data_IF_187254756537
#
_entry.id   IF_187254756537
#
_cell.length_a   1.000
_cell.length_b   1.000
_cell.length_c   1.000
_cell.angle_alpha   90.00
_cell.angle_beta   90.00
_cell.angle_gamma   90.00
#
_symmetry.space_group_name_H-M   'P 1'
#
loop_
_entity.id
_entity.type
_entity.pdbx_description
1 polymer ?
#
# COMPACT_ATOMS: atom_id res chain seq x y z
N UNK A 1 2.94 9.32 16.35
CA UNK A 1 4.04 8.84 15.34
C UNK A 1 3.11 9.49 13.70
N UNK A 2 1.49 9.42 13.99
CA UNK A 2 0.60 9.83 13.03
C UNK A 2 0.84 11.16 12.99
N UNK A 3 0.59 11.53 13.84
CA UNK A 3 0.42 13.29 14.03
C UNK A 3 2.36 13.95 13.70
N UNK A 4 3.24 12.76 14.49
CA UNK A 4 4.40 13.45 13.55
C UNK A 4 5.01 13.53 12.50
N UNK A 5 3.96 11.92 11.06
CA UNK A 5 4.23 12.23 10.28
C UNK A 5 3.55 13.02 9.56
N UNK A 6 2.47 13.67 10.11
CA UNK A 6 1.15 14.73 9.57
C UNK A 6 2.40 16.47 9.64
N UNK A 7 2.87 16.81 10.91
CA UNK A 7 3.22 17.77 11.21
C UNK A 7 4.87 18.04 10.51
N UNK A 8 5.65 16.55 9.94
CA UNK A 8 6.31 16.55 9.04
C UNK A 8 6.04 17.14 7.32
N UNK A 9 4.57 16.98 7.29
CA UNK A 9 4.46 17.39 5.92
C UNK A 9 3.15 18.51 6.01
N UNK A 10 3.55 19.24 6.71
CA UNK A 10 2.69 20.42 6.85
C UNK A 10 3.45 21.37 6.53
N UNK A 11 4.69 21.37 5.73
CA UNK A 11 5.85 22.15 5.12
C UNK A 11 5.92 22.54 3.61
N UNK A 12 5.05 23.86 3.15
CA UNK A 12 4.64 23.80 1.55
C UNK A 12 6.01 23.84 1.19
N UNK A 13 7.03 23.81 1.69
CA UNK A 13 8.29 23.68 0.69
C UNK A 13 8.61 22.20 0.46
N UNK A 14 8.16 21.92 1.07
CA UNK A 14 8.02 19.66 0.81
C UNK A 14 7.76 19.01 -0.46
N UNK A 15 6.87 19.68 -1.27
CA UNK A 15 6.07 19.65 -2.33
C UNK A 15 6.11 19.92 -3.31
N UNK A 16 5.87 19.45 -4.57
CA UNK A 16 6.71 19.14 -6.16
C UNK A 16 5.65 18.56 -6.64
N UNK A 17 5.52 19.30 -8.17
CA UNK A 17 4.33 18.30 -9.21
C UNK A 17 4.88 17.10 -9.12
N UNK A 18 3.89 15.98 -8.83
CA UNK A 18 3.96 14.26 -8.98
C UNK A 18 3.84 13.93 -10.51
N UNK A 19 3.82 14.39 -11.19
CA UNK A 19 3.82 14.77 -12.97
C UNK A 19 4.88 14.12 -13.49
N UNK A 20 5.87 14.84 -12.79
CA UNK A 20 7.35 14.20 -13.44
C UNK A 20 8.00 12.69 -13.35
N UNK A 21 7.17 12.01 -12.21
CA UNK A 21 7.27 11.01 -12.14
C UNK A 21 6.74 10.01 -12.31
N UNK A 22 5.63 9.90 -13.24
CA UNK A 22 4.98 9.06 -13.76
C UNK A 22 5.09 9.25 -15.23
N UNK A 23 5.38 7.98 -16.02
CA UNK A 23 5.38 7.76 -17.57
C UNK A 23 4.16 7.58 -18.56
N UNK A 24 4.43 7.43 -19.77
CA UNK A 24 3.48 6.94 -20.64
C UNK A 24 2.35 7.53 -20.08
N UNK A 25 0.98 7.12 -20.56
CA UNK A 25 -0.54 7.62 -20.64
C UNK A 25 -0.57 8.02 -19.20
N UNK A 26 -0.17 7.61 -18.17
CA UNK A 26 -0.02 7.77 -16.53
C UNK A 26 -0.12 9.35 -16.23
N UNK A 27 1.03 9.45 -17.08
CA UNK A 27 1.67 11.16 -16.83
C UNK A 27 0.44 11.67 -17.33
N UNK A 28 -0.13 11.85 -18.08
CA UNK A 28 -1.30 12.88 -18.92
C UNK A 28 -2.21 12.75 -17.67
N UNK A 29 -2.27 11.62 -16.95
CA UNK A 29 -3.64 11.69 -15.89
C UNK A 29 -3.60 12.07 -14.65
N UNK A 30 -1.99 12.37 -14.47
CA UNK A 30 -1.64 12.37 -13.35
C UNK A 30 -1.11 14.02 -12.47
N UNK A 31 -2.39 14.41 -11.59
CA UNK A 31 -2.35 15.75 -10.95
C UNK A 31 -2.20 15.88 -10.14
N UNK A 32 -0.58 15.77 -9.63
CA UNK A 32 -0.69 15.80 -7.77
C UNK A 32 0.47 16.71 -7.33
N UNK A 33 0.98 16.60 -6.38
CA UNK A 33 1.74 16.97 -5.72
C UNK A 33 2.77 15.78 -5.00
N UNK A 34 4.02 15.70 -4.93
CA UNK A 34 4.92 14.52 -4.13
C UNK A 34 5.93 15.35 -3.68
N UNK A 35 5.86 14.61 -2.03
CA UNK A 35 7.04 15.05 -1.25
C UNK A 35 8.67 14.75 -1.80
N UNK A 36 9.25 16.01 -1.57
CA UNK A 36 11.07 15.65 -2.53
C UNK A 36 11.05 14.64 -1.45
N UNK A 37 11.96 13.42 -1.87
CA UNK A 37 12.59 12.26 -1.08
C UNK A 37 14.07 13.33 -0.99
N UNK A 38 14.47 14.35 -1.49
CA UNK A 38 16.04 14.85 -1.28
C UNK A 38 15.64 15.21 0.12
N UNK A 39 14.89 15.70 0.60
CA UNK A 39 14.67 16.47 1.81
C UNK A 39 14.38 15.76 2.86
N UNK A 40 14.93 15.70 3.87
CA UNK A 40 15.50 14.65 5.20
C UNK A 40 14.63 14.13 6.49
N UNK A 41 13.39 15.32 5.82
CA UNK A 41 11.95 14.73 6.48
C UNK A 41 11.18 13.98 5.89
N UNK A 42 11.04 14.63 4.33
CA UNK A 42 10.66 13.72 3.90
C UNK A 42 10.90 12.12 3.74
N UNK A 43 12.64 11.97 3.64
CA UNK A 43 13.16 10.86 3.68
C UNK A 43 12.45 10.02 4.93
N UNK A 44 13.13 10.64 6.29
CA UNK A 44 12.74 9.82 7.74
C UNK A 44 11.63 9.32 7.89
N UNK A 45 10.35 10.08 7.20
CA UNK A 45 8.68 10.02 7.41
C UNK A 45 9.05 8.93 6.31
N UNK A 46 9.41 8.56 5.29
CA UNK A 46 9.19 7.17 4.62
C UNK A 46 10.30 5.94 4.78
N UNK A 47 11.02 6.05 5.40
CA UNK A 47 11.78 5.57 6.57
C UNK A 47 10.91 4.73 7.87
N UNK A 48 9.79 5.68 8.19
CA UNK A 48 9.45 5.26 9.25
C UNK A 48 7.52 4.52 9.13
N UNK A 49 7.68 5.25 7.57
CA UNK A 49 6.89 4.35 7.17
C UNK A 49 6.60 2.96 6.86
N UNK A 50 8.29 3.08 6.43
CA UNK A 50 8.48 1.56 5.26
C UNK A 50 8.85 0.52 6.82
N UNK A 51 9.56 1.15 7.99
CA UNK A 51 9.65 0.06 8.96
C UNK A 51 7.70 -0.16 9.75
N UNK A 52 7.26 0.50 9.95
CA UNK A 52 6.12 0.56 10.39
C UNK A 52 4.90 -0.67 9.55
N UNK A 53 4.99 -0.65 8.37
CA UNK A 53 4.45 -1.26 7.47
C UNK A 53 5.09 -2.72 7.25
N UNK A 54 6.32 -3.33 7.30
CA UNK A 54 6.79 -4.29 7.47
C UNK A 54 6.77 -4.85 8.78
N UNK A 55 6.86 -4.52 9.83
CA UNK A 55 6.68 -4.65 11.34
C UNK A 55 4.84 -5.10 11.30
N UNK A 56 4.27 -5.02 10.43
CA UNK A 56 2.62 -5.38 11.01
C UNK A 56 2.53 -6.30 10.34
N UNK A 57 1.75 -7.61 11.44
CA UNK A 57 1.78 -8.97 11.19
C UNK A 57 0.79 -8.96 10.10
N UNK A 58 -0.36 -8.27 9.89
CA UNK A 58 -1.11 -8.13 8.71
C UNK A 58 -0.88 -8.29 7.58
N UNK A 59 -0.22 -6.83 7.27
CA UNK A 59 0.85 -7.23 6.20
C UNK A 59 1.93 -8.50 5.94
N UNK A 60 2.43 -8.61 6.71
CA UNK A 60 3.65 -9.53 7.25
C UNK A 60 2.94 -10.97 6.59
N UNK A 61 1.39 -11.05 7.00
CA UNK A 61 0.56 -12.42 7.00
C UNK A 61 -0.22 -12.52 4.88
N UNK A 62 -0.22 -11.04 4.62
CA UNK A 62 -1.46 -11.23 3.72
C UNK A 62 -0.06 -10.91 2.41
N UNK A 63 1.43 -9.64 2.47
CA UNK A 63 2.15 -9.60 1.47
C UNK A 63 3.26 -10.74 0.85
N UNK A 64 3.44 -11.39 2.14
CA UNK A 64 4.65 -12.00 2.44
C UNK A 64 5.65 -11.27 2.22
N UNK A 65 5.99 -10.04 2.52
CA UNK A 65 7.27 -8.99 1.73
C UNK A 65 8.29 -9.41 1.50
N UNK A 66 8.95 -9.34 0.56
CA UNK A 66 10.39 -9.83 0.37
C UNK A 66 11.52 -7.88 0.48
N UNK A 67 10.50 -7.06 -0.28
CA UNK A 67 11.11 -5.46 -0.11
C UNK A 67 10.12 -4.63 -0.23
N UNK A 68 10.02 -3.02 -0.18
CA UNK A 68 9.34 -2.11 -0.46
C UNK A 68 10.26 -1.81 -1.68
N UNK A 69 9.65 -1.61 -3.16
CA UNK A 69 10.00 -1.11 -3.70
C UNK A 69 10.61 0.27 -3.75
N UNK A 70 9.49 1.21 -3.65
CA UNK A 70 9.67 2.23 -3.14
C UNK A 70 8.13 2.94 -2.84
N UNK A 71 8.19 3.73 -1.89
CA UNK A 71 7.71 4.74 -0.95
C UNK A 71 7.54 6.12 -1.25
N UNK A 72 6.36 6.78 -1.77
CA UNK A 72 6.22 7.92 -1.96
C UNK A 72 5.38 8.85 -1.33
N UNK A 73 5.24 9.81 -0.90
CA UNK A 73 4.33 11.01 -0.07
C UNK A 73 3.63 11.78 -1.58
N UNK A 74 2.17 11.49 -0.94
CA UNK A 74 1.75 12.17 -2.00
C UNK A 74 0.82 13.12 -1.33
N UNK A 75 0.12 14.26 -2.18
CA UNK A 75 -0.86 15.39 -1.90
C UNK A 75 -1.56 15.49 -3.14
N UNK A 76 -3.16 15.71 -2.79
CA UNK A 76 -4.01 15.77 -3.56
C UNK A 76 -4.80 17.33 -3.04
N UNK A 77 -4.44 18.47 -3.33
CA UNK A 77 -5.53 19.70 -3.08
C UNK A 77 -6.88 19.53 -4.18
N UNK A 78 -7.54 20.66 -3.83
CA UNK A 78 -8.91 20.57 -4.61
C UNK A 78 -8.17 21.32 -6.05
N UNK A 79 -9.24 19.84 -7.18
CA UNK A 79 -9.57 19.96 -8.22
C UNK A 79 -8.21 19.15 -8.87
N UNK A 80 -7.24 18.75 -7.84
CA UNK A 80 -6.28 17.28 -8.40
C UNK A 80 -7.08 15.94 -8.04
N UNK A 81 -6.41 15.08 -9.05
CA UNK A 81 -6.83 13.72 -8.82
C UNK A 81 -5.80 12.93 -10.01
N UNK A 82 -6.05 11.89 -9.86
CA UNK A 82 -4.93 10.78 -10.24
C UNK A 82 -5.55 9.47 -11.21
N UNK A 83 -5.82 9.76 -12.77
CA UNK A 83 -6.89 9.18 -13.86
C UNK A 83 -6.47 7.26 -13.62
N UNK A 84 -7.45 6.75 -13.92
CA UNK A 84 -6.94 5.29 -14.63
C UNK A 84 -5.87 5.02 -14.69
N UNK A 85 -5.44 4.07 -14.01
CA UNK A 85 -4.21 3.41 -14.35
C UNK A 85 -3.67 1.94 -13.92
N UNK A 86 -2.58 1.23 -14.66
CA UNK A 86 -2.15 -0.01 -13.57
C UNK A 86 -0.65 0.58 -13.25
N UNK A 87 -0.51 -0.39 -12.41
CA UNK A 87 1.23 -0.14 -11.61
C UNK A 87 2.13 -0.80 -12.82
N UNK A 88 2.96 0.39 -12.43
CA UNK A 88 4.60 -0.51 -13.45
C UNK A 88 4.94 -1.58 -13.04
N UNK A 89 5.57 -2.77 -13.47
CA UNK A 89 5.57 -4.18 -13.15
C UNK A 89 7.01 -4.20 -12.22
N UNK A 90 8.09 -3.31 -12.56
CA UNK A 90 9.12 -3.01 -11.88
C UNK A 90 9.04 -1.39 -11.45
N UNK A 91 9.82 -0.98 -10.29
CA UNK A 91 10.02 0.21 -9.88
C UNK A 91 11.52 -0.28 -9.52
N UNK A 92 12.45 0.88 -10.10
CA UNK A 92 13.95 1.04 -9.72
C UNK A 92 14.20 -0.76 -9.51
N UNK A 93 14.02 -1.38 -10.08
CA UNK A 93 14.59 -2.69 -10.97
C UNK A 93 13.81 -3.65 -9.63
N UNK A 94 12.82 -3.18 -9.30
CA UNK A 94 11.98 -4.47 -8.15
C UNK A 94 10.74 -4.71 -8.56
N UNK A 95 10.50 -5.75 -8.36
CA UNK A 95 9.15 -6.26 -9.47
C UNK A 95 7.88 -5.84 -8.59
N UNK A 96 6.81 -5.34 -8.45
CA UNK A 96 5.74 -4.69 -7.77
C UNK A 96 4.65 -5.88 -7.96
N UNK A 97 4.51 -6.61 -6.86
CA UNK A 97 3.19 -7.88 -6.65
C UNK A 97 2.03 -6.89 -5.97
N UNK A 98 2.81 -6.29 -5.24
CA UNK A 98 1.10 -5.29 -4.73
C UNK A 98 1.62 -4.25 -4.66
N UNK A 99 0.40 -3.59 -4.68
CA UNK A 99 0.48 -1.92 -4.17
C UNK A 99 -0.17 -1.69 -2.91
N UNK A 100 0.43 -0.72 -2.33
CA UNK A 100 -0.39 -0.16 -1.05
C UNK A 100 -1.00 1.36 -0.95
N UNK A 101 -1.69 1.81 -0.01
CA UNK A 101 -1.89 2.95 0.45
C UNK A 101 -2.46 3.62 1.34
N UNK A 102 -1.33 3.87 1.81
CA UNK A 102 -1.75 3.99 3.43
C UNK A 102 -2.20 5.97 3.51
N UNK A 103 -3.37 5.92 4.06
CA UNK A 103 -4.09 7.28 4.23
C UNK A 103 -3.57 7.93 5.36
N UNK A 104 -3.12 8.99 4.89
CA UNK A 104 -2.32 10.36 6.17
C UNK A 104 -3.45 11.40 6.67
N UNK A 105 -4.27 11.32 5.92
CA UNK A 105 -5.80 12.30 5.88
C UNK A 105 -7.16 11.93 6.72
N UNK A 106 -7.85 12.22 7.73
CA UNK A 106 -8.90 11.64 7.90
C UNK A 106 -9.88 12.22 6.54
N UNK A 107 -11.31 11.50 6.64
CA UNK A 107 -12.22 11.42 5.44
C UNK A 107 -12.82 12.68 5.28
N UNK A 108 -13.34 13.60 6.63
CA UNK A 108 -13.46 14.26 6.90
C UNK A 108 -12.95 15.92 6.54
N UNK A 109 -11.43 15.66 6.33
CA UNK A 109 -10.76 16.25 6.14
C UNK A 109 -10.50 17.08 4.83
N UNK A 110 -11.28 16.53 3.73
CA UNK A 110 -11.28 16.45 2.12
C UNK A 110 -12.78 15.96 1.49
N UNK A 111 -13.17 16.62 0.50
CA UNK A 111 -14.33 16.01 -0.79
C UNK A 111 -13.66 15.38 -1.67
N UNK A 112 -14.48 14.66 -1.94
CA UNK A 112 -13.77 13.24 -3.25
C UNK A 112 -12.80 12.59 -3.16
N UNK A 113 -11.70 12.23 -3.46
CA UNK A 113 -10.31 12.00 -3.41
C UNK A 113 -10.33 10.37 -3.06
N UNK A 114 -11.68 9.45 -3.37
CA UNK A 114 -11.54 8.43 -3.06
C UNK A 114 -10.37 7.64 -3.89
N UNK A 115 -10.20 6.45 -3.17
CA UNK A 115 -8.95 5.76 -4.36
C UNK A 115 -10.39 4.32 -4.66
N UNK A 116 -10.12 4.63 -5.85
CA UNK A 116 -11.52 3.68 -6.75
C UNK A 116 -10.00 2.58 -7.51
N UNK A 117 -10.70 1.21 -7.08
CA UNK A 117 -10.28 -0.23 -7.46
C UNK A 117 -11.06 -0.80 -7.95
N UNK A 118 -10.68 -1.38 -9.45
CA UNK A 118 -11.41 -2.04 -10.47
C UNK A 118 -11.05 -3.27 -9.94
N UNK A 119 -11.73 -3.57 -8.94
CA UNK A 119 -11.74 -6.09 -8.90
C UNK A 119 -12.73 -6.68 -9.88
N UNK A 120 -12.23 -6.98 -11.03
CA UNK A 120 -12.76 -7.79 -12.04
C UNK A 120 -14.30 -7.10 -12.18
N UNK A 121 -14.71 -6.14 -12.69
CA UNK A 121 -16.03 -5.56 -13.20
C UNK A 121 -16.62 -4.88 -11.98
N UNK A 122 -16.23 -4.77 -10.68
CA UNK A 122 -16.46 -3.96 -9.09
C UNK A 122 -15.45 -3.27 -8.90
N UNK A 123 -16.31 -1.98 -9.23
CA UNK A 123 -15.63 -1.03 -8.54
C UNK A 123 -15.56 -0.58 -7.09
N UNK A 124 -14.38 -0.68 -6.12
CA UNK A 124 -14.73 -0.36 -4.69
C UNK A 124 -14.15 1.17 -4.75
N UNK A 125 -14.57 2.05 -3.79
CA UNK A 125 -14.67 3.26 -3.75
C UNK A 125 -14.09 3.46 -2.15
N UNK A 126 -12.57 3.95 -1.82
CA UNK A 126 -12.40 3.12 -0.40
C UNK A 126 -11.59 4.71 0.05
N UNK A 127 -12.42 5.34 1.39
CA UNK A 127 -11.74 6.62 2.05
C UNK A 127 -11.58 5.93 3.30
N UNK A 128 -10.41 5.56 3.69
CA UNK A 128 -10.06 5.19 4.96
C UNK A 128 -9.74 6.52 6.37
N UNK A 129 -9.91 5.96 7.70
CA UNK A 129 -9.12 6.93 8.44
C UNK A 129 -7.64 6.72 8.43
N UNK A 130 -7.43 7.89 8.60
CA UNK A 130 -5.58 8.37 8.60
C UNK A 130 -5.14 7.34 9.61
N UNK A 131 -3.70 6.53 8.91
CA UNK A 131 -3.12 5.71 9.59
C UNK A 131 -4.06 3.92 8.93
N UNK A 132 -5.13 3.80 8.34
CA UNK A 132 -5.62 3.14 7.81
C UNK A 132 -4.52 2.80 6.45
N UNK A 133 -4.21 1.48 6.19
CA UNK A 133 -3.41 0.98 5.01
C UNK A 133 -4.56 0.10 4.24
N UNK A 134 -4.21 0.33 2.93
CA UNK A 134 -5.33 -1.05 1.75
C UNK A 134 -3.86 -1.55 0.97
N UNK A 135 -3.47 -2.79 0.94
CA UNK A 135 -3.29 -3.77 -0.12
C UNK A 135 -3.94 -4.25 -1.05
N UNK A 136 -3.64 -4.05 -2.52
CA UNK A 136 -4.30 -4.43 -3.60
C UNK A 136 -2.94 -5.26 -4.23
N UNK A 137 -3.55 -6.10 -5.57
CA UNK A 137 -2.59 -6.21 -6.51
C UNK A 137 -2.36 -5.13 -7.31
N UNK A 138 -1.16 -4.79 -7.43
CA UNK A 138 -0.33 -4.13 -8.48
C UNK A 138 -0.65 -3.91 -9.50
N UNK A 139 -1.25 -4.91 -10.55
CA UNK A 139 -2.19 -5.62 -11.43
C UNK A 139 -3.56 -5.01 -12.05
N UNK A 140 -4.15 -4.29 -10.39
CA UNK A 140 -5.91 -4.06 -11.01
C UNK A 140 -5.93 -2.63 -11.04
N UNK A 141 -6.66 -2.36 -11.94
CA UNK A 141 -7.09 -0.59 -12.74
C UNK A 141 -7.17 -0.16 -11.39
N UNK A 142 -6.64 0.91 -11.13
CA UNK A 142 -6.81 1.88 -9.76
C UNK A 142 -6.99 3.27 -10.43
N UNK A 143 -7.85 4.25 -10.04
CA UNK A 143 -7.46 5.66 -9.61
C UNK A 143 -7.69 6.48 -8.52
N UNK A 144 -7.34 7.37 -8.30
CA UNK A 144 -7.52 8.39 -7.25
C UNK A 144 -8.67 9.53 -7.91
N UNK A 145 -9.96 10.02 -7.27
CA UNK A 145 -11.02 10.61 -7.69
C UNK A 145 -10.35 12.31 -7.69
N UNK A 146 -11.12 13.17 -8.04
CA UNK A 146 -10.49 14.69 -7.81
C UNK A 146 -11.14 14.88 -6.55
N UNK A 147 -9.80 15.46 -6.02
CA UNK A 147 -10.73 16.31 -4.42
C UNK A 147 -11.45 17.26 -5.08
N UNK A 148 -12.48 17.31 -4.39
CA UNK A 148 -13.28 18.68 -4.41
C UNK A 148 -13.43 19.53 -3.62
N UNK A 149 -12.35 19.70 -1.95
CA UNK A 149 -12.44 20.62 -0.90
C UNK A 149 -11.23 19.49 -0.47
N UNK A 150 -10.36 20.94 0.70
CA UNK A 150 -9.51 20.23 1.37
C UNK A 150 -8.51 19.37 0.74
N UNK A 151 -7.82 19.10 1.69
CA UNK A 151 -6.32 18.55 1.14
C UNK A 151 -6.06 16.66 1.01
N UNK A 152 -6.24 16.03 0.46
CA UNK A 152 -5.80 14.26 0.68
C UNK A 152 -4.01 14.04 0.66
N UNK A 153 -3.82 13.59 1.67
CA UNK A 153 -2.13 13.19 1.87
C UNK A 153 -2.41 11.54 2.52
N UNK A 154 -1.63 10.66 1.67
CA UNK A 154 -1.68 9.64 1.61
C UNK A 154 0.16 8.87 0.96
N UNK A 155 0.53 8.04 2.01
CA UNK A 155 1.61 7.11 1.39
C UNK A 155 1.48 5.93 0.73
N UNK A 156 1.70 6.30 -1.10
CA UNK A 156 1.93 4.85 -1.85
C UNK A 156 3.43 4.41 -2.09
N UNK A 157 3.26 3.21 -2.26
CA UNK A 157 4.34 2.57 -2.83
C UNK A 157 4.42 0.70 -2.61
N UNK A 158 5.07 0.14 -3.24
CA UNK A 158 4.99 -1.14 -3.95
C UNK A 158 5.89 -2.34 -2.85
N UNK A 159 5.09 -3.24 -3.12
CA UNK A 159 5.82 -4.71 -2.50
C UNK A 159 6.24 -5.54 -3.33
N UNK A 160 7.56 -6.03 -3.22
CA UNK A 160 8.05 -7.12 -3.70
C UNK A 160 7.65 -8.01 -2.66
N UNK A 161 6.98 -9.28 -3.26
CA UNK A 161 6.11 -10.44 -2.12
C UNK A 161 7.20 -11.80 -1.77
N UNK A 162 7.52 -12.07 -1.52
CA UNK A 162 8.16 -13.39 -1.62
C UNK A 162 7.46 -14.71 -2.62
N UNK A 163 6.19 -14.32 -2.39
CA UNK A 163 5.31 -15.45 -3.42
C UNK A 163 4.66 -14.72 -4.30
N UNK A 164 4.91 -14.76 -5.69
CA UNK A 164 4.72 -14.14 -7.05
C UNK A 164 3.23 -14.13 -7.31
N UNK A 165 2.62 -15.41 -6.96
CA UNK A 165 1.46 -15.63 -7.73
C UNK A 165 0.36 -15.33 -6.68
N UNK A 166 -0.71 -13.98 -6.91
CA UNK A 166 -1.90 -13.84 -6.32
C UNK A 166 -3.09 -14.77 -5.46
N UNK A 167 -3.27 -15.95 -6.23
CA UNK A 167 -3.77 -17.05 -5.43
C UNK A 167 -2.70 -17.53 -4.45
N UNK A 168 -1.97 -17.85 -4.82
CA UNK A 168 -1.05 -18.56 -3.80
C UNK A 168 -0.69 -17.69 -2.36
N UNK A 169 -0.54 -16.42 -2.63
CA UNK A 169 -0.40 -15.30 -1.29
C UNK A 169 -1.57 -15.42 -0.56
N UNK A 170 -2.95 -15.42 -1.79
CA UNK A 170 -4.30 -15.64 -0.46
C UNK A 170 -4.72 -16.81 -0.02
N UNK A 171 -4.13 -18.21 -0.43
CA UNK A 171 -4.62 -19.57 -0.04
C UNK A 171 -2.97 -19.36 1.10
N UNK A 172 -1.95 -18.67 1.32
CA UNK A 172 -1.30 -18.66 2.55
C UNK A 172 -1.54 -17.67 3.95
N UNK A 173 -2.19 -16.80 3.29
CA UNK A 173 -3.38 -15.71 4.07
C UNK A 173 -3.93 -16.44 5.12
N UNK A 174 -5.45 -17.10 4.00
CA UNK A 174 -6.32 -18.26 4.69
C UNK A 174 -5.40 -19.29 5.54
N UNK A 175 -4.60 -19.63 5.33
CA UNK A 175 -3.86 -20.63 6.05
C UNK A 175 -3.04 -20.47 7.76
N UNK A 176 -2.83 -18.98 7.28
CA UNK A 176 -2.26 -18.21 8.75
C UNK A 176 -3.88 -17.71 9.42
N UNK A 177 -4.95 -16.99 9.04
CA UNK A 177 -6.09 -17.03 9.84
C UNK A 177 -6.39 -18.31 10.55
N UNK A 178 -6.83 -19.17 9.55
CA UNK A 178 -7.04 -20.65 10.34
C UNK A 178 -6.07 -21.03 11.57
N UNK A 179 -4.62 -21.09 11.30
CA UNK A 179 -4.17 -21.25 12.01
C UNK A 179 -4.19 -20.50 13.59
N UNK A 180 -4.40 -19.42 13.34
CA UNK A 180 -4.75 -17.97 14.45
C UNK A 180 -5.68 -18.53 15.41
N UNK A 181 -6.75 -18.82 14.41
CA UNK A 181 -7.91 -19.31 14.75
C UNK A 181 -7.80 -20.45 16.21
N UNK A 182 -7.64 -21.05 14.98
CA UNK A 182 -7.05 -22.58 16.43
C UNK A 182 -6.21 -22.45 17.30
N UNK A 183 -5.27 -21.44 17.10
CA UNK A 183 -4.19 -21.25 18.58
C UNK A 183 -5.19 -20.51 19.85
N UNK A 184 -5.80 -19.67 19.16
CA UNK A 184 -7.18 -18.97 19.95
C UNK A 184 -8.01 -19.68 20.57
N UNK A 185 -9.02 -20.86 19.77
CA UNK A 185 -9.58 -22.02 20.10
C UNK A 185 -8.83 -23.05 21.22
N UNK A 186 -7.95 -22.94 21.29
CA UNK A 186 -7.11 -23.85 22.32
C UNK A 186 -6.68 -25.15 21.74
N UNK A 187 -6.93 -25.23 20.21
CA UNK A 187 -6.53 -26.52 19.70
C UNK A 187 -5.32 -27.20 19.96
N UNK A 188 -5.12 -28.49 20.27
CA UNK A 188 -4.01 -29.59 20.33
C UNK A 188 -2.95 -29.03 19.25
N UNK A 189 -1.19 -28.77 20.42
CA UNK A 189 -0.61 -27.88 19.58
C UNK A 189 0.24 -28.90 18.68
N UNK A 190 0.27 -30.18 18.57
CA UNK A 190 0.19 -31.01 17.42
C UNK A 190 -0.06 -30.74 16.26
N UNK A 191 -1.79 -30.43 16.28
CA UNK A 191 -2.73 -29.85 15.27
C UNK A 191 -2.01 -29.13 14.39
N UNK A 192 -1.35 -27.56 15.44
CA UNK A 192 -1.20 -26.31 15.08
C UNK A 192 0.63 -26.25 14.33
N UNK A 193 1.21 -27.46 15.51
CA UNK A 193 2.35 -27.60 14.80
C UNK A 193 2.15 -28.09 12.92
N UNK A 194 1.45 -29.33 12.27
CA UNK A 194 1.81 -29.92 11.77
C UNK A 194 1.19 -28.67 10.28
N UNK A 195 0.57 -27.83 11.02
CA UNK A 195 -0.53 -26.91 9.79
C UNK A 195 0.92 -25.87 9.58
N UNK A 196 1.32 -25.65 10.60
CA UNK A 196 2.58 -24.72 10.82
C UNK A 196 3.98 -25.03 9.74
N UNK A 197 4.51 -26.33 9.89
CA UNK A 197 4.97 -27.47 8.99
C UNK A 197 4.63 -26.93 8.09
N UNK A 198 3.35 -27.60 7.54
CA UNK A 198 2.83 -27.38 6.03
C UNK A 198 3.07 -26.52 5.77
N UNK A 199 2.57 -25.21 5.93
CA UNK A 199 2.95 -23.36 5.39
C UNK A 199 3.89 -22.96 5.44
N UNK A 200 5.07 -23.51 6.00
CA UNK A 200 6.01 -23.20 5.69
C UNK A 200 7.09 -24.02 4.69
N UNK A 201 6.30 -25.24 4.49
CA UNK A 201 6.36 -25.90 2.86
C UNK A 201 6.20 -26.00 1.66
N UNK A 202 4.58 -24.99 1.90
CA UNK A 202 4.23 -23.90 1.02
C UNK A 202 4.84 -22.55 0.86
N UNK A 203 5.54 -22.14 1.31
CA UNK A 203 6.28 -20.87 1.57
C UNK A 203 7.56 -21.39 0.81
N UNK A 204 7.99 -22.33 1.10
CA UNK A 204 9.56 -22.99 0.08
C UNK A 204 9.49 -23.17 -1.12
N UNK A 205 7.67 -23.82 -1.58
CA UNK A 205 7.78 -24.44 -2.66
C UNK A 205 7.20 -23.24 -3.70
N UNK A 206 6.35 -22.60 -2.97
CA UNK A 206 5.62 -21.14 -3.83
C UNK A 206 6.75 -19.75 -4.04
N UNK A 207 7.65 -20.18 -2.60
CA UNK A 207 8.80 -18.67 -3.16
C UNK A 207 10.06 -18.67 -3.98
N UNK A 208 10.62 -17.54 -4.36
CA UNK A 208 11.63 -17.16 -5.07
C UNK A 208 12.34 -16.25 -4.48
#
# INVERSE_FOLDING_TARGET
TLAAIRDALAKPALWEDGGATAKGRAKAAKNNLQARLSDPAAKGVCETIAATILANDMVRAAALPAAIARLMLNRYDEGMEYGAHVDAPYVDGVRTDLSFTLFLSEPDEYGGGALVIDSAGAEDEIRLPAGSLILYPSSFLHRVERVTRGSRLAAVGWIKSRIRSAGQRAMLFELAGALADLAAAGAPAATRDRLANLRNNLIREFGD
#
